data_IF_688780820045
#
_entry.id   IF_688780820045
#
_cell.length_a   1.000
_cell.length_b   1.000
_cell.length_c   1.000
_cell.angle_alpha   90.00
_cell.angle_beta   90.00
_cell.angle_gamma   90.00
#
_symmetry.space_group_name_H-M   'P 1'
#
loop_
_entity.id
_entity.type
_entity.pdbx_description
1 polymer ?
#
# COMPACT_ATOMS: atom_id res chain seq x y z
N UNK A 1 -25.01 23.02 -45.44
CA UNK A 1 -24.90 22.83 -43.82
C UNK A 1 -23.75 21.83 -43.44
N UNK A 2 -22.58 22.20 -43.78
CA UNK A 2 -21.42 21.19 -43.59
C UNK A 2 -21.27 20.72 -42.12
N UNK A 3 -21.74 19.74 -41.44
CA UNK A 3 -21.46 19.25 -39.96
C UNK A 3 -20.27 18.60 -40.24
N UNK A 4 -19.39 19.62 -39.38
CA UNK A 4 -18.25 19.26 -39.21
C UNK A 4 -18.30 18.30 -38.30
N UNK A 5 -17.92 17.05 -38.66
CA UNK A 5 -17.62 15.75 -37.89
C UNK A 5 -16.38 15.96 -37.14
N UNK A 6 -16.61 16.19 -35.55
CA UNK A 6 -15.52 16.68 -34.81
C UNK A 6 -14.62 15.40 -34.50
N UNK A 7 -13.28 15.59 -34.63
CA UNK A 7 -11.89 14.52 -34.55
C UNK A 7 -12.43 13.94 -33.19
N UNK A 8 -13.39 13.01 -33.50
CA UNK A 8 -13.81 12.36 -32.44
C UNK A 8 -12.09 11.05 -31.89
N UNK A 9 -11.79 10.50 -32.84
CA UNK A 9 -10.68 9.48 -32.71
C UNK A 9 -9.47 10.19 -31.96
N UNK A 10 -9.45 11.58 -32.24
CA UNK A 10 -8.25 11.88 -30.95
C UNK A 10 -8.62 12.18 -30.02
N UNK A 11 -9.89 13.09 -29.43
CA UNK A 11 -10.38 13.11 -28.00
C UNK A 11 -10.19 11.55 -27.13
N UNK A 12 -10.61 10.19 -27.89
CA UNK A 12 -10.33 9.28 -27.59
C UNK A 12 -9.07 8.41 -27.00
N UNK A 13 -8.44 8.90 -27.71
CA UNK A 13 -6.54 8.35 -27.69
C UNK A 13 -6.28 9.20 -26.75
N UNK A 14 -6.95 10.55 -26.72
CA UNK A 14 -6.14 11.60 -25.86
C UNK A 14 -6.96 11.16 -24.13
N UNK A 15 -7.78 10.47 -23.95
CA UNK A 15 -8.85 10.21 -22.91
C UNK A 15 -7.55 8.39 -22.32
N UNK A 16 -7.41 7.85 -23.49
CA UNK A 16 -6.66 6.80 -22.66
C UNK A 16 -5.23 6.99 -22.46
N UNK A 17 -4.40 7.76 -23.07
CA UNK A 17 -3.51 8.38 -22.91
C UNK A 17 -3.39 9.28 -21.46
N UNK A 18 -4.25 9.91 -21.09
CA UNK A 18 -4.62 10.18 -19.85
C UNK A 18 -5.05 9.28 -18.78
N UNK A 19 -5.29 8.30 -18.70
CA UNK A 19 -5.60 7.61 -17.77
C UNK A 19 -4.80 6.68 -17.34
N UNK A 20 -4.25 6.35 -18.41
CA UNK A 20 -2.63 5.09 -18.58
C UNK A 20 -1.50 6.33 -17.41
N UNK A 21 -1.38 7.44 -18.14
CA UNK A 21 -0.37 8.44 -17.69
C UNK A 21 -1.13 8.32 -16.06
N UNK A 22 -2.27 8.79 -15.38
CA UNK A 22 -2.46 8.91 -14.38
C UNK A 22 -2.45 7.32 -13.03
N UNK A 23 -2.49 6.34 -14.27
CA UNK A 23 -2.22 4.87 -13.42
C UNK A 23 -0.53 4.91 -12.93
N UNK A 24 0.56 5.15 -13.95
CA UNK A 24 1.80 5.01 -14.29
C UNK A 24 2.23 6.50 -12.78
N UNK A 25 1.81 7.37 -12.94
CA UNK A 25 2.05 8.39 -12.32
C UNK A 25 1.59 7.68 -10.48
N UNK A 26 1.11 7.41 -10.40
CA UNK A 26 0.18 6.33 -8.98
C UNK A 26 1.21 5.62 -8.44
N UNK A 27 1.89 4.42 -9.44
CA UNK A 27 2.37 3.79 -9.43
C UNK A 27 4.05 4.52 -9.03
N UNK A 28 4.52 5.29 -9.47
CA UNK A 28 5.55 5.87 -9.16
C UNK A 28 5.44 6.69 -8.12
N UNK A 29 4.75 7.35 -8.10
CA UNK A 29 4.49 8.16 -6.47
C UNK A 29 4.28 7.06 -5.02
N UNK A 30 4.21 5.91 -4.90
CA UNK A 30 3.79 4.81 -3.66
C UNK A 30 5.07 4.18 -3.75
N UNK A 31 5.50 4.07 -1.80
CA UNK A 31 6.69 4.32 -1.76
C UNK A 31 6.76 2.70 -1.32
N UNK A 32 7.20 1.88 -2.19
CA UNK A 32 7.01 0.52 -1.80
C UNK A 32 6.69 -0.83 -3.13
N UNK A 33 6.30 -0.23 -3.88
CA UNK A 33 6.41 -0.67 -5.22
C UNK A 33 7.87 -0.53 -6.00
N UNK A 34 7.99 -1.31 -6.82
CA UNK A 34 9.54 -0.69 -7.66
C UNK A 34 8.82 -0.44 -8.90
N UNK A 35 9.58 1.20 -9.07
CA UNK A 35 9.75 1.78 -9.90
C UNK A 35 9.65 1.53 -11.19
N UNK A 36 10.27 0.39 -11.72
CA UNK A 36 10.80 -0.31 -12.68
C UNK A 36 9.16 -0.76 -13.54
N UNK A 37 7.96 -1.55 -12.72
CA UNK A 37 6.85 -1.60 -13.06
C UNK A 37 6.25 -0.28 -13.52
N UNK A 38 6.32 0.85 -12.57
CA UNK A 38 5.82 1.79 -13.41
C UNK A 38 5.90 2.35 -14.56
N UNK A 39 7.48 2.40 -14.90
CA UNK A 39 8.16 2.61 -16.25
C UNK A 39 7.67 2.10 -17.26
N UNK A 40 7.17 0.84 -17.09
CA UNK A 40 7.49 -0.34 -18.21
C UNK A 40 5.74 -0.02 -18.31
N UNK A 41 4.72 0.43 -17.92
CA UNK A 41 3.42 0.32 -18.05
C UNK A 41 3.35 1.61 -18.55
N UNK A 42 4.36 2.96 -17.97
CA UNK A 42 3.68 4.18 -18.88
C UNK A 42 4.63 4.04 -20.15
N UNK A 43 5.73 3.15 -20.93
CA UNK A 43 6.32 2.97 -22.05
C UNK A 43 5.36 2.33 -22.66
N UNK A 44 5.09 1.42 -22.68
CA UNK A 44 3.72 -0.08 -23.00
C UNK A 44 2.53 1.40 -23.77
N UNK A 45 2.45 1.63 -22.47
CA UNK A 45 1.00 3.10 -22.83
C UNK A 45 1.28 4.16 -24.20
N UNK A 46 2.26 4.52 -23.84
CA UNK A 46 3.15 5.40 -24.73
C UNK A 46 2.97 4.89 -25.98
N UNK A 47 3.80 3.98 -26.10
CA UNK A 47 3.63 3.00 -27.16
C UNK A 47 2.50 2.90 -28.20
N UNK A 48 1.33 2.42 -27.40
CA UNK A 48 -0.02 1.96 -27.70
C UNK A 48 -0.90 3.52 -28.13
N UNK A 49 -0.33 4.81 -27.55
CA UNK A 49 -0.98 5.67 -28.23
C UNK A 49 0.16 6.15 -29.48
N UNK A 50 1.03 5.98 -29.59
CA UNK A 50 1.65 5.96 -31.00
C UNK A 50 1.18 5.80 -32.02
N UNK A 51 0.96 4.10 -32.01
CA UNK A 51 0.85 3.23 -32.32
C UNK A 51 -0.54 3.89 -33.49
N UNK A 52 -1.53 3.61 -32.24
CA UNK A 52 -3.03 4.27 -32.22
C UNK A 52 -2.98 5.46 -33.15
N UNK A 53 -2.11 6.93 -33.22
CA UNK A 53 -1.98 7.91 -33.89
C UNK A 53 -1.57 7.79 -35.27
N UNK A 54 -0.52 7.30 -35.25
CA UNK A 54 -0.05 6.62 -36.67
C UNK A 54 -1.06 5.80 -37.82
N UNK A 55 -1.51 4.43 -36.68
CA UNK A 55 -3.01 4.22 -37.79
C UNK A 55 -3.81 5.35 -38.37
N UNK A 56 -4.06 6.22 -37.58
CA UNK A 56 -5.65 7.28 -37.81
C UNK A 56 -4.75 7.58 -39.11
N UNK A 57 -3.57 8.32 -38.60
CA UNK A 57 -2.90 9.51 -39.69
C UNK A 57 -2.75 9.46 -40.95
N UNK A 58 -2.48 8.13 -40.79
CA UNK A 58 -1.80 7.49 -42.00
C UNK A 58 -2.51 6.48 -43.05
N UNK A 59 -3.33 6.33 -42.37
CA UNK A 59 -4.14 5.12 -43.10
C UNK A 59 -5.86 5.64 -42.99
N UNK A 60 -6.61 5.88 -41.73
CA UNK A 60 -7.64 6.38 -41.33
C UNK A 60 -8.18 7.61 -41.85
N UNK A 61 -7.68 8.03 -41.74
CA UNK A 61 -8.15 10.12 -42.20
C UNK A 61 -7.61 9.60 -43.38
N UNK A 62 -6.37 9.36 -44.36
CA UNK A 62 -6.49 8.78 -46.05
C UNK A 62 -7.50 8.39 -46.75
N UNK A 63 -8.10 7.31 -45.66
CA UNK A 63 -9.12 6.64 -46.59
C UNK A 63 -10.46 6.99 -46.35
N UNK A 64 -11.05 7.92 -45.37
CA UNK A 64 -11.80 8.34 -45.34
C UNK A 64 -12.09 10.10 -46.76
N UNK A 65 -11.00 10.73 -46.72
CA UNK A 65 -10.86 11.37 -47.79
C UNK A 65 -11.26 10.97 -49.20
N UNK A 66 -10.72 9.38 -49.11
CA UNK A 66 -10.76 8.89 -50.79
C UNK A 66 -11.83 8.50 -50.69
N UNK A 67 -12.85 8.04 -49.86
CA UNK A 67 -13.92 8.09 -50.20
C UNK A 67 -14.96 9.11 -50.44
N UNK A 68 -14.80 10.41 -49.75
CA UNK A 68 -15.15 11.47 -50.31
C UNK A 68 -14.80 12.28 -51.32
N UNK A 69 -13.79 11.96 -51.86
CA UNK A 69 -13.52 12.32 -52.89
C UNK A 69 -14.31 11.24 -54.41
N UNK A 70 -14.15 9.98 -54.32
CA UNK A 70 -14.60 9.27 -54.76
C UNK A 70 -16.02 9.57 -54.95
N UNK A 71 -16.70 9.38 -53.79
CA UNK A 71 -18.38 10.24 -53.74
C UNK A 71 -18.68 11.60 -54.45
N UNK A 72 -17.88 12.04 -54.59
CA UNK A 72 -17.61 13.86 -55.20
C UNK A 72 -17.41 13.43 -57.27
N UNK A 73 -16.47 12.28 -57.34
CA UNK A 73 -16.79 12.15 -59.05
C UNK A 73 -17.74 11.46 -59.11
N UNK A 74 -18.49 10.41 -58.40
CA UNK A 74 -19.36 10.25 -59.34
C UNK A 74 -21.02 10.27 -58.77
N UNK A 75 -20.94 11.77 -58.55
CA UNK A 75 -22.13 12.74 -58.73
C UNK A 75 -21.51 13.58 -59.73
N UNK A 76 -20.55 13.29 -60.98
CA UNK A 76 -20.33 13.85 -61.73
C UNK A 76 -18.95 15.10 -61.41
N UNK A 77 -18.60 15.63 -60.46
CA UNK A 77 -18.21 16.72 -60.08
C UNK A 77 -16.48 16.69 -60.41
N UNK A 78 -15.84 17.41 -61.66
CA UNK A 78 -14.53 17.20 -62.27
C UNK A 78 -13.28 17.86 -61.54
N UNK A 79 -13.98 19.06 -60.66
CA UNK A 79 -13.02 19.60 -60.11
C UNK A 79 -12.62 19.28 -58.84
N UNK A 80 -12.66 17.99 -58.20
CA UNK A 80 -12.52 17.26 -57.08
C UNK A 80 -10.91 17.56 -56.48
N UNK A 81 -10.25 17.75 -55.68
CA UNK A 81 -8.98 17.40 -55.19
C UNK A 81 -8.98 16.13 -54.71
N UNK A 82 -8.24 15.64 -55.16
CA UNK A 82 -7.98 13.73 -54.63
C UNK A 82 -6.40 13.46 -53.85
N UNK A 83 -6.80 13.44 -52.67
CA UNK A 83 -5.94 13.85 -51.42
C UNK A 83 -4.89 12.60 -51.53
N UNK A 84 -3.78 12.89 -51.10
CA UNK A 84 -2.75 11.40 -51.40
C UNK A 84 -2.62 11.43 -53.06
N UNK A 85 -2.64 12.32 -53.83
CA UNK A 85 -1.88 11.86 -55.09
C UNK A 85 -0.66 11.97 -54.99
N UNK A 86 0.14 11.15 -55.82
CA UNK A 86 1.63 11.30 -55.32
C UNK A 86 2.09 10.39 -54.42
N UNK A 87 1.60 10.28 -53.08
CA UNK A 87 1.79 9.34 -52.61
C UNK A 87 2.60 7.78 -52.91
N UNK A 88 3.58 7.01 -52.51
CA UNK A 88 4.28 6.05 -53.24
C UNK A 88 4.09 4.80 -51.93
N UNK A 89 2.56 4.85 -52.01
CA UNK A 89 1.97 3.55 -50.88
C UNK A 89 1.13 3.35 -51.30
N UNK A 90 -0.07 2.23 -50.69
CA UNK A 90 -1.12 1.69 -51.26
C UNK A 90 -2.25 2.65 -51.24
N UNK A 91 -2.21 3.80 -50.39
CA UNK A 91 -3.29 4.87 -50.41
C UNK A 91 -2.79 5.65 -51.64
N UNK A 92 -1.61 5.96 -52.34
CA UNK A 92 -1.55 6.81 -53.60
C UNK A 92 -1.54 5.95 -54.30
N UNK A 93 -1.07 4.56 -54.75
CA UNK A 93 -2.07 3.86 -56.04
C UNK A 93 -3.48 3.92 -55.92
N UNK A 94 -4.51 3.90 -54.97
CA UNK A 94 -6.03 3.92 -54.64
C UNK A 94 -5.92 5.81 -55.01
N UNK A 95 -5.82 6.59 -54.56
CA UNK A 95 -5.42 7.86 -55.10
C UNK A 95 -5.30 8.04 -56.35
N UNK A 96 -4.36 7.66 -57.33
CA UNK A 96 -4.22 7.38 -58.93
C UNK A 96 -4.81 6.91 -59.58
N UNK A 97 -5.86 6.00 -58.79
CA UNK A 97 -6.65 4.94 -59.77
C UNK A 97 -8.30 5.97 -59.48
N UNK A 98 -8.73 7.12 -58.62
CA UNK A 98 -9.68 7.83 -58.54
C UNK A 98 -9.29 9.11 -59.37
N UNK A 99 -8.30 9.58 -59.48
CA UNK A 99 -7.71 10.64 -60.45
C UNK A 99 -8.16 9.67 -61.76
N UNK A 100 -7.34 9.05 -62.51
CA UNK A 100 -8.25 8.12 -63.94
C UNK A 100 -9.49 8.07 -63.92
N UNK A 101 -10.18 8.07 -62.78
CA UNK A 101 -11.75 7.83 -63.00
C UNK A 101 -12.45 9.21 -63.58
N UNK A 102 -12.08 10.17 -62.39
CA UNK A 102 -12.61 11.72 -62.53
C UNK A 102 -11.83 11.96 -64.23
N UNK A 103 -10.87 11.53 -64.52
CA UNK A 103 -10.25 12.34 -65.73
C UNK A 103 -10.83 12.12 -66.65
N UNK A 104 -11.11 10.09 -67.05
CA UNK A 104 -12.30 9.39 -67.69
C UNK A 104 -13.53 10.08 -67.34
N UNK A 105 -14.12 10.22 -66.80
CA UNK A 105 -15.78 11.25 -66.42
C UNK A 105 -15.42 12.41 -67.12
N UNK A 106 -14.65 13.10 -67.19
CA UNK A 106 -14.80 14.27 -67.44
C UNK A 106 -14.49 14.30 -69.71
N UNK A 107 -14.01 12.90 -69.87
CA UNK A 107 -13.55 13.56 -71.53
C UNK A 107 -15.19 13.02 -71.90
N UNK A 108 -15.03 13.83 -73.35
CA UNK A 108 -16.67 14.02 -74.25
C UNK A 108 -16.97 12.34 -74.91
N UNK A 109 -15.77 11.63 -75.29
CA UNK A 109 -16.30 10.34 -75.57
C UNK A 109 -17.29 9.29 -75.42
N UNK A 110 -18.02 9.52 -74.48
CA UNK A 110 -19.26 9.56 -73.86
C UNK A 110 -19.79 7.71 -74.16
N UNK A 111 -18.50 6.90 -73.79
CA UNK A 111 -18.23 5.27 -73.50
C UNK A 111 -19.03 5.13 -71.68
N UNK A 112 -20.30 4.68 -71.19
CA UNK A 112 -20.78 5.11 -69.72
C UNK A 112 -20.06 4.05 -69.26
N UNK A 113 -18.68 4.46 -68.72
CA UNK A 113 -18.04 3.72 -68.19
C UNK A 113 -18.84 2.76 -66.88
N UNK A 114 -19.28 1.92 -67.55
CA UNK A 114 -20.21 0.60 -66.69
C UNK A 114 -19.43 0.14 -65.43
N UNK A 115 -17.65 -0.17 -65.41
CA UNK A 115 -17.23 -0.56 -64.23
C UNK A 115 -17.04 0.26 -62.88
N UNK A 116 -17.27 1.91 -62.99
CA UNK A 116 -17.38 2.93 -62.28
C UNK A 116 -18.01 3.02 -60.96
N UNK A 117 -19.36 2.70 -61.10
CA UNK A 117 -20.27 2.41 -60.43
C UNK A 117 -19.78 0.86 -59.37
N UNK A 118 -19.30 -0.21 -60.30
CA UNK A 118 -19.66 -1.59 -59.46
C UNK A 118 -18.05 -1.27 -58.76
N UNK A 119 -17.18 -0.53 -58.90
CA UNK A 119 -15.90 -0.43 -58.25
C UNK A 119 -16.32 0.36 -57.05
N UNK A 120 -17.05 1.29 -57.03
CA UNK A 120 -17.71 2.65 -55.89
C UNK A 120 -18.51 1.74 -54.99
N UNK A 121 -19.50 0.88 -55.70
CA UNK A 121 -20.13 0.09 -54.80
C UNK A 121 -19.21 -0.58 -53.74
N UNK A 122 -18.29 -1.45 -54.63
CA UNK A 122 -17.28 -2.84 -54.02
C UNK A 122 -16.55 -1.96 -52.72
N UNK A 123 -16.12 -0.61 -53.58
CA UNK A 123 -15.11 0.68 -52.27
C UNK A 123 -16.20 1.06 -51.45
N UNK A 124 -17.16 1.18 -51.40
CA UNK A 124 -18.47 1.90 -50.39
C UNK A 124 -18.55 0.40 -49.38
N UNK A 125 -19.16 -0.12 -50.38
CA UNK A 125 -19.30 -1.93 -49.19
C UNK A 125 -17.89 -1.99 -48.62
N UNK A 126 -16.70 -2.15 -48.86
CA UNK A 126 -15.70 -2.22 -48.27
C UNK A 126 -15.34 -1.09 -47.09
N UNK A 127 -15.49 -0.03 -47.13
CA UNK A 127 -15.44 0.72 -46.15
C UNK A 127 -16.58 1.26 -45.38
N UNK A 128 -17.87 1.18 -45.94
CA UNK A 128 -18.90 0.64 -44.40
C UNK A 128 -18.64 -0.73 -44.09
N UNK A 129 -17.83 -1.95 -44.64
CA UNK A 129 -17.36 -2.58 -43.89
C UNK A 129 -16.97 -2.69 -42.54
N UNK A 130 -15.53 -1.89 -43.23
CA UNK A 130 -13.97 -1.24 -42.14
C UNK A 130 -14.62 -0.41 -41.18
N UNK A 131 -16.01 0.57 -41.43
CA UNK A 131 -16.67 0.89 -40.32
C UNK A 131 -17.54 0.51 -39.72
N UNK A 132 -18.10 -0.10 -39.50
CA UNK A 132 -19.04 -1.45 -39.33
C UNK A 132 -18.10 -2.09 -38.06
N UNK A 133 -16.89 -2.70 -38.68
CA UNK A 133 -15.53 -3.13 -37.85
C UNK A 133 -15.12 -2.51 -36.99
N UNK A 134 -15.32 -1.03 -37.04
CA UNK A 134 -14.67 0.40 -36.61
C UNK A 134 -15.50 0.16 -35.09
N UNK A 135 -16.65 -0.04 -35.65
CA UNK A 135 -17.80 0.49 -34.91
C UNK A 135 -17.90 -0.69 -33.66
N UNK A 136 -17.67 -2.06 -33.91
CA UNK A 136 -17.99 -3.02 -33.38
C UNK A 136 -16.37 -3.25 -32.06
N UNK A 137 -15.37 -2.68 -32.97
CA UNK A 137 -14.24 -2.48 -32.05
C UNK A 137 -14.22 -1.46 -30.67
N UNK A 138 -14.52 -0.29 -30.88
CA UNK A 138 -15.37 0.68 -30.42
C UNK A 138 -15.99 0.00 -28.95
N UNK A 139 -17.43 -0.61 -29.50
CA UNK A 139 -18.48 -1.14 -28.23
C UNK A 139 -17.70 -2.32 -27.50
N UNK A 140 -16.53 -3.01 -28.28
CA UNK A 140 -16.19 -3.76 -27.17
C UNK A 140 -15.29 -3.49 -26.66
N UNK A 141 -14.40 -2.18 -26.71
CA UNK A 141 -13.65 -1.18 -25.83
C UNK A 141 -14.55 -0.44 -24.55
N UNK A 142 -15.41 0.27 -25.44
CA UNK A 142 -16.06 0.66 -24.04
C UNK A 142 -16.80 -0.31 -23.49
N UNK A 143 -16.72 -1.87 -23.48
CA UNK A 143 -17.03 -2.87 -22.79
C UNK A 143 -15.61 -3.16 -21.53
N UNK A 144 -14.33 -3.23 -22.37
CA UNK A 144 -13.10 -3.54 -21.60
C UNK A 144 -12.98 -2.05 -20.90
N UNK A 145 -13.48 -1.23 -20.82
CA UNK A 145 -13.19 0.14 -19.75
C UNK A 145 -14.27 0.03 -18.81
N UNK A 146 -15.16 -1.05 -19.18
CA UNK A 146 -16.30 -1.28 -17.72
C UNK A 146 -15.96 -2.05 -17.02
N UNK A 147 -15.40 -3.17 -17.45
CA UNK A 147 -14.48 -4.33 -17.08
C UNK A 147 -13.16 -3.73 -15.84
N UNK A 148 -12.56 -2.88 -16.62
CA UNK A 148 -11.33 -2.15 -15.39
C UNK A 148 -11.80 -1.53 -14.39
N UNK A 149 -12.92 -0.63 -14.73
CA UNK A 149 -13.73 -0.09 -13.66
C UNK A 149 -14.02 -1.39 -12.44
N UNK A 150 -14.48 -2.13 -12.93
CA UNK A 150 -14.91 -3.24 -12.09
C UNK A 150 -13.58 -4.27 -11.37
N UNK A 151 -12.18 -4.05 -12.12
CA UNK A 151 -11.40 -4.59 -11.62
C UNK A 151 -10.53 -3.98 -10.55
N UNK A 152 -10.27 -2.34 -10.96
CA UNK A 152 -10.22 -1.44 -10.08
C UNK A 152 -10.69 -1.26 -8.18
N UNK A 153 -12.59 -1.92 -8.70
CA UNK A 153 -13.67 -1.67 -7.50
C UNK A 153 -12.94 -3.05 -6.79
N UNK A 154 -12.56 -4.18 -7.57
CA UNK A 154 -11.66 -5.48 -6.87
C UNK A 154 -10.64 -5.32 -6.12
N UNK A 155 -10.25 -4.39 -6.73
CA UNK A 155 -8.42 -4.39 -6.37
C UNK A 155 -8.86 -3.77 -4.78
N UNK A 156 -9.46 -2.29 -4.69
CA UNK A 156 -9.83 -1.78 -3.45
C UNK A 156 -10.19 -2.41 -2.65
N UNK A 157 -11.65 -3.69 -2.97
CA UNK A 157 -11.78 -4.43 -1.99
C UNK A 157 -10.96 -5.39 -1.99
N UNK A 158 -10.04 -5.96 -2.50
CA UNK A 158 -8.59 -6.96 -2.02
C UNK A 158 -7.97 -5.78 -1.21
N UNK A 159 -7.73 -4.55 -1.20
CA UNK A 159 -6.94 -3.83 -0.48
C UNK A 159 -7.12 -3.41 0.49
N UNK A 160 -8.77 -3.67 1.07
CA UNK A 160 -9.71 -3.39 2.25
C UNK A 160 -9.21 -4.70 3.16
N UNK A 161 -9.40 -5.84 2.70
CA UNK A 161 -10.03 -7.04 3.30
C UNK A 161 -7.93 -7.87 3.88
N UNK A 162 -7.61 -7.42 3.13
CA UNK A 162 -5.79 -7.27 3.39
C UNK A 162 -5.36 -6.69 4.41
N UNK A 163 -5.74 -5.45 4.41
CA UNK A 163 -5.27 -4.83 5.74
C UNK A 163 -6.32 -4.71 7.24
N UNK A 164 -7.84 -5.63 6.97
CA UNK A 164 -8.29 -5.97 8.10
C UNK A 164 -7.67 -7.50 8.33
N UNK A 165 -6.70 -8.05 7.27
CA UNK A 165 -6.38 -9.70 7.87
C UNK A 165 -4.70 -8.85 9.05
N UNK A 166 -4.41 -8.03 8.40
CA UNK A 166 -3.26 -7.50 8.78
C UNK A 166 -3.00 -7.33 10.29
N UNK A 167 -4.33 -6.33 10.65
CA UNK A 167 -5.06 -6.20 11.38
C UNK A 167 -5.48 -7.32 13.09
N UNK A 168 -6.22 -8.04 12.34
CA UNK A 168 -6.53 -9.69 12.69
C UNK A 168 -5.47 -10.08 13.59
N UNK A 169 -4.07 -10.29 12.69
CA UNK A 169 -2.99 -10.82 12.85
C UNK A 169 -2.35 -10.26 14.09
N UNK A 170 -2.57 -8.99 14.29
CA UNK A 170 -1.64 -7.95 14.95
C UNK A 170 -1.90 -8.30 16.41
N UNK A 171 -3.75 -8.50 16.46
CA UNK A 171 -4.43 -8.71 17.74
C UNK A 171 -4.00 -10.10 18.08
N UNK A 172 -4.05 -10.84 17.76
CA UNK A 172 -4.10 -12.19 17.46
C UNK A 172 -2.64 -12.77 18.36
N UNK A 173 -1.38 -11.85 17.99
CA UNK A 173 0.20 -11.76 18.43
C UNK A 173 0.24 -11.08 19.75
N UNK A 174 -0.88 -9.93 20.11
CA UNK A 174 -1.14 -9.66 21.34
C UNK A 174 -1.44 -10.05 22.28
N UNK A 175 -2.76 -11.05 21.81
CA UNK A 175 -3.29 -12.24 22.66
C UNK A 175 -2.63 -13.13 22.94
N UNK A 176 -1.37 -13.79 22.01
CA UNK A 176 -0.75 -14.77 22.31
C UNK A 176 0.61 -13.89 23.35
N UNK A 177 0.84 -12.95 23.11
CA UNK A 177 1.76 -12.29 23.99
C UNK A 177 1.59 -12.19 25.06
N UNK A 178 -0.08 -12.06 25.32
CA UNK A 178 -0.46 -11.65 27.07
C UNK A 178 -0.97 -13.72 27.33
N UNK A 179 -1.50 -14.24 26.38
CA UNK A 179 -1.33 -15.71 26.88
C UNK A 179 -0.08 -16.63 27.63
N UNK A 180 1.19 -16.22 26.75
CA UNK A 180 2.13 -16.97 26.34
C UNK A 180 3.67 -16.00 28.09
N UNK A 181 2.53 -14.92 28.19
CA UNK A 181 3.24 -13.83 29.34
C UNK A 181 2.56 -14.09 30.65
N UNK A 182 2.01 -15.63 30.88
CA UNK A 182 1.00 -16.34 31.95
C UNK A 182 1.99 -15.87 33.65
N UNK A 183 1.41 -16.21 34.48
CA UNK A 183 1.15 -15.35 35.73
C UNK A 183 2.20 -15.89 36.01
N UNK A 184 2.69 -17.13 35.49
CA UNK A 184 4.73 -17.99 36.24
C UNK A 184 5.41 -17.20 35.51
N UNK A 185 5.57 -15.55 34.66
CA UNK A 185 6.44 -14.65 34.23
C UNK A 185 6.85 -13.75 35.17
N UNK A 186 5.65 -14.00 36.45
CA UNK A 186 5.99 -12.56 38.00
C UNK A 186 7.09 -14.00 38.93
N UNK A 187 6.54 -15.20 38.87
CA UNK A 187 7.62 -16.02 40.11
C UNK A 187 9.00 -16.49 39.71
N UNK A 188 9.01 -16.16 37.87
CA UNK A 188 10.64 -16.38 37.80
C UNK A 188 11.51 -15.21 37.39
N UNK A 189 10.99 -13.84 37.47
CA UNK A 189 11.94 -12.83 37.45
C UNK A 189 12.49 -12.52 39.12
N UNK A 190 12.77 -13.75 40.28
CA UNK A 190 12.96 -13.39 41.60
C UNK A 190 13.94 -13.74 41.62
N UNK A 191 15.75 -13.47 41.72
CA UNK A 191 16.92 -14.08 41.90
C UNK A 191 17.12 -14.87 42.97
N UNK A 192 16.02 -14.93 43.94
CA UNK A 192 16.44 -15.48 45.43
C UNK A 192 14.83 -15.48 46.00
N UNK A 193 14.81 -16.99 46.65
CA UNK A 193 13.43 -17.00 47.35
C UNK A 193 13.37 -16.32 48.56
N UNK A 194 12.14 -16.06 48.79
CA UNK A 194 12.17 -14.82 49.73
C UNK A 194 11.51 -15.79 51.34
N UNK A 195 11.31 -15.70 52.14
CA UNK A 195 11.15 -16.38 53.28
C UNK A 195 10.13 -14.82 54.01
N UNK A 196 9.05 -15.46 54.73
CA UNK A 196 8.15 -14.59 55.31
C UNK A 196 8.96 -14.46 56.58
N UNK A 197 9.27 -13.23 57.61
CA UNK A 197 9.51 -13.06 58.59
C UNK A 197 9.15 -11.63 58.60
N UNK A 198 8.28 -11.92 60.20
CA UNK A 198 7.56 -10.90 60.80
C UNK A 198 8.43 -10.76 62.06
N UNK A 199 9.14 -9.79 61.67
CA UNK A 199 10.03 -8.97 62.89
C UNK A 199 10.53 -7.72 62.89
N UNK A 200 10.72 -6.96 63.89
CA UNK A 200 10.88 -5.93 63.82
C UNK A 200 12.05 -5.05 63.47
N UNK A 201 12.33 -3.83 62.49
CA UNK A 201 13.44 -3.07 62.36
C UNK A 201 13.65 -2.10 62.29
N UNK A 202 14.77 -1.32 62.09
CA UNK A 202 14.96 0.43 62.01
C UNK A 202 14.84 0.65 60.46
N UNK A 203 13.95 1.36 59.99
CA UNK A 203 14.25 1.71 58.68
C UNK A 203 14.96 3.36 58.29
N UNK A 204 15.99 3.60 58.21
CA UNK A 204 16.76 4.76 57.55
C UNK A 204 15.95 4.83 56.33
N UNK A 205 15.68 6.46 55.72
CA UNK A 205 15.56 6.74 54.42
C UNK A 205 16.16 8.05 54.50
N UNK A 206 17.14 8.24 53.47
CA UNK A 206 17.61 9.80 53.22
C UNK A 206 18.03 10.32 53.96
N UNK A 207 18.77 9.62 54.91
CA UNK A 207 19.76 10.50 56.06
C UNK A 207 18.65 10.40 57.23
N UNK A 208 17.14 10.45 57.09
CA UNK A 208 16.25 10.71 57.99
C UNK A 208 16.43 9.92 59.42
N UNK A 209 15.62 10.39 60.90
CA UNK A 209 15.58 9.55 61.65
C UNK A 209 14.82 7.85 61.14
N UNK A 210 15.75 7.28 62.23
CA UNK A 210 15.13 5.84 61.92
C UNK A 210 13.81 5.50 62.68
N UNK A 211 13.18 4.86 61.43
CA UNK A 211 11.42 4.66 62.16
C UNK A 211 11.49 3.05 62.05
N UNK A 212 10.89 2.81 63.00
CA UNK A 212 10.67 1.22 63.43
C UNK A 212 9.51 0.83 62.15
N UNK A 213 10.16 -0.38 61.63
CA UNK A 213 9.17 -1.11 60.97
C UNK A 213 8.88 -2.75 60.99
N UNK A 214 8.14 -3.42 59.95
CA UNK A 214 8.01 -4.57 60.92
C UNK A 214 8.30 -5.04 59.05
N UNK A 215 9.50 -6.23 58.58
CA UNK A 215 9.97 -7.37 58.11
C UNK A 215 8.54 -8.07 57.64
N UNK A 216 8.46 -8.22 56.36
CA UNK A 216 7.47 -9.22 55.87
C UNK A 216 7.85 -10.35 55.19
N UNK A 217 8.79 -9.90 54.35
CA UNK A 217 9.82 -10.65 54.30
C UNK A 217 10.89 -10.79 53.71
N UNK A 218 12.33 -11.30 53.98
CA UNK A 218 13.49 -11.21 53.51
C UNK A 218 14.09 -12.51 52.45
N UNK A 219 14.75 -11.53 51.69
CA UNK A 219 15.79 -12.81 50.83
C UNK A 219 17.32 -12.26 50.97
N UNK A 220 17.68 -13.09 50.02
CA UNK A 220 19.57 -12.37 49.87
C UNK A 220 19.76 -11.11 49.31
N UNK A 221 18.60 -11.13 48.29
CA UNK A 221 18.61 -9.40 47.44
C UNK A 221 17.73 -8.54 48.12
N UNK A 222 17.08 -8.28 49.32
CA UNK A 222 16.05 -7.55 49.30
C UNK A 222 14.95 -7.40 50.56
N UNK A 223 14.18 -7.16 51.08
CA UNK A 223 13.16 -7.44 51.87
C UNK A 223 12.24 -6.52 51.39
N UNK A 224 10.47 -7.08 51.93
CA UNK A 224 9.41 -6.27 52.37
C UNK A 224 9.17 -5.73 53.39
N UNK A 225 8.74 -4.71 53.48
CA UNK A 225 8.78 -4.34 54.98
C UNK A 225 7.16 -3.55 54.87
N UNK A 226 6.66 -3.36 56.22
CA UNK A 226 5.50 -2.84 56.20
C UNK A 226 5.71 -1.33 56.57
N UNK A 227 4.93 -0.42 55.68
CA UNK A 227 5.28 0.48 55.67
C UNK A 227 4.33 2.09 55.83
N UNK A 228 3.28 1.06 56.47
CA UNK A 228 1.86 2.23 56.92
C UNK A 228 2.09 3.77 57.23
N UNK A 229 3.19 3.82 57.75
CA UNK A 229 3.50 5.47 58.31
C UNK A 229 4.92 6.09 57.56
N UNK A 230 5.62 5.38 56.78
CA UNK A 230 6.38 5.26 55.64
C UNK A 230 6.40 6.14 54.72
N UNK A 231 6.85 7.75 54.44
CA UNK A 231 7.00 7.98 53.06
C UNK A 231 8.36 7.76 52.54
N UNK A 232 8.13 6.66 51.30
CA UNK A 232 8.67 5.99 50.86
C UNK A 232 8.86 6.55 49.10
N UNK A 233 9.79 6.94 48.28
CA UNK A 233 9.87 7.10 47.23
C UNK A 233 10.64 5.68 46.09
N UNK A 234 10.53 5.28 44.95
CA UNK A 234 11.40 4.70 44.21
C UNK A 234 12.44 5.22 44.05
N UNK A 235 13.66 4.42 44.19
CA UNK A 235 14.64 5.04 44.02
C UNK A 235 15.46 5.55 45.19
N UNK A 236 14.68 5.53 46.15
CA UNK A 236 15.74 6.43 47.45
C UNK A 236 16.26 5.14 48.21
N UNK A 237 17.71 5.75 48.24
CA UNK A 237 18.36 5.04 49.01
C UNK A 237 18.19 5.52 50.38
N UNK A 238 18.42 4.30 51.49
CA UNK A 238 18.17 3.70 52.40
C UNK A 238 19.32 2.84 53.47
N UNK A 239 19.04 2.42 55.11
CA UNK A 239 19.68 1.57 55.69
C UNK A 239 18.35 0.99 56.28
N UNK A 240 18.58 -0.47 56.05
CA UNK A 240 17.53 -1.68 57.31
C UNK A 240 18.63 -1.62 58.03
N UNK A 241 18.50 -1.94 59.61
CA UNK A 241 19.29 -1.59 60.60
C UNK A 241 18.58 -2.99 61.43
N UNK A 242 19.30 -4.11 61.20
CA UNK A 242 18.76 -5.17 62.08
C UNK A 242 19.48 -5.79 62.95
N UNK A 243 19.38 -5.40 64.71
CA UNK A 243 20.12 -5.98 65.46
C UNK A 243 21.07 -5.24 65.31
N UNK A 244 22.49 -5.74 65.60
CA UNK A 244 23.63 -4.61 65.48
C UNK A 244 24.10 -4.51 63.41
N UNK A 245 23.25 -5.31 62.93
CA UNK A 245 23.65 -5.15 61.27
C UNK A 245 22.79 -4.08 60.63
N UNK A 246 23.87 -3.79 60.28
CA UNK A 246 23.16 -2.37 59.00
C UNK A 246 22.87 -2.46 57.55
N UNK A 247 22.25 -2.61 56.76
CA UNK A 247 22.08 -3.05 55.32
C UNK A 247 21.84 -2.30 54.56
N UNK A 248 22.75 -1.59 53.83
CA UNK A 248 22.46 -0.29 53.09
C UNK A 248 21.29 -1.21 51.87
N UNK A 249 20.49 -0.19 51.37
CA UNK A 249 19.22 -0.49 50.93
C UNK A 249 18.88 0.57 49.80
N UNK A 250 18.00 0.29 48.48
CA UNK A 250 17.44 0.89 47.89
C UNK A 250 15.91 0.81 47.67
N UNK A 251 14.92 1.82 48.02
CA UNK A 251 13.35 1.42 47.45
C UNK A 251 13.20 0.81 45.90
N UNK A 252 12.97 -0.29 46.06
CA UNK A 252 12.29 -0.59 44.30
C UNK A 252 11.22 -0.55 44.10
N UNK A 253 10.23 -0.72 45.18
CA UNK A 253 8.70 -0.42 44.96
C UNK A 253 8.16 0.04 45.78
N UNK A 254 6.92 0.41 45.82
CA UNK A 254 6.30 1.52 47.48
C UNK A 254 4.58 0.97 46.67
N UNK A 255 4.45 -0.07 47.49
CA UNK A 255 2.74 -0.37 47.40
C UNK A 255 1.83 0.53 48.60
N UNK A 256 0.29 0.66 48.93
CA UNK A 256 -0.39 1.22 49.67
C UNK A 256 0.07 1.00 51.23
N UNK A 257 0.53 -0.93 51.60
CA UNK A 257 0.80 -0.92 52.80
C UNK A 257 2.44 -1.28 53.18
N UNK A 258 2.93 -1.71 52.15
CA UNK A 258 4.27 -1.98 51.72
C UNK A 258 5.35 -1.11 50.68
N UNK A 259 6.22 -1.36 51.56
CA UNK A 259 7.54 -0.85 50.69
C UNK A 259 8.58 -2.24 49.92
N UNK A 260 8.98 -2.23 48.67
CA UNK A 260 9.74 -3.53 48.78
C UNK A 260 11.24 -2.64 48.12
N UNK A 261 12.33 -3.07 49.18
CA UNK A 261 13.92 -2.67 48.91
C UNK A 261 14.87 -3.91 48.57
N UNK A 262 15.89 -3.60 47.84
CA UNK A 262 16.54 -4.42 47.43
C UNK A 262 18.48 -3.79 47.89
N UNK A 263 18.96 -5.04 48.52
CA UNK A 263 20.27 -4.59 49.37
C UNK A 263 21.05 -4.00 48.24
N UNK A 264 21.90 -3.11 48.60
CA UNK A 264 23.02 -2.47 47.20
C UNK A 264 24.37 -2.85 47.42
N UNK A 265 24.90 -2.95 48.79
CA UNK A 265 26.27 -3.36 49.07
C UNK A 265 26.56 -3.95 50.70
N UNK A 266 25.40 -5.50 50.08
CA UNK A 266 26.39 -6.08 51.92
C UNK A 266 27.46 -6.61 52.13
N UNK A 267 27.88 -6.08 53.54
CA UNK A 267 29.03 -7.24 53.89
C UNK A 267 28.93 -8.37 53.96
N UNK A 268 30.19 -9.13 54.05
CA UNK A 268 30.06 -10.59 54.19
C UNK A 268 29.08 -11.05 55.71
N UNK A 269 29.42 -9.97 56.93
CA UNK A 269 28.49 -10.32 57.71
C UNK A 269 26.89 -10.24 57.74
N UNK A 270 27.04 -9.19 56.80
CA UNK A 270 25.51 -8.37 56.85
C UNK A 270 24.81 -10.30 55.76
N UNK A 271 25.25 -10.72 54.57
CA UNK A 271 24.94 -12.03 54.37
C UNK A 271 24.96 -13.02 55.20
N UNK A 272 25.99 -13.21 55.98
CA UNK A 272 25.54 -14.86 56.74
C UNK A 272 24.56 -14.55 57.89
N UNK A 273 24.20 -13.19 58.20
CA UNK A 273 23.24 -12.68 59.35
C UNK A 273 21.81 -12.79 58.58
N UNK A 274 21.79 -12.61 56.97
CA UNK A 274 20.27 -12.59 56.59
C UNK A 274 20.45 -14.16 56.54
N UNK A 275 21.13 -15.19 55.96
CA UNK A 275 20.88 -16.25 55.95
C UNK A 275 20.64 -16.98 57.31
N UNK A 276 21.49 -16.64 58.18
CA UNK A 276 20.82 -17.35 59.53
C UNK A 276 19.31 -17.03 60.06
N UNK A 277 18.81 -15.73 59.57
CA UNK A 277 17.58 -15.31 60.09
C UNK A 277 16.95 -16.37 58.97
N UNK A 278 16.75 -16.33 57.32
CA UNK A 278 16.75 -17.27 56.96
C UNK A 278 16.06 -18.71 57.27
N UNK A 279 17.27 -19.40 57.46
CA UNK A 279 17.12 -20.52 58.34
C UNK A 279 16.46 -20.77 59.59
N UNK A 280 16.62 -19.75 60.37
CA UNK A 280 15.73 -19.99 61.98
C UNK A 280 14.85 -19.78 61.53
N UNK A 281 14.10 -18.75 60.39
CA UNK A 281 12.54 -19.08 60.55
C UNK A 281 11.80 -20.46 59.76
N UNK A 282 12.88 -20.85 58.70
CA UNK A 282 12.19 -21.82 57.98
C UNK A 282 12.10 -23.08 59.12
N UNK A 283 12.64 -23.35 60.06
CA UNK A 283 12.59 -24.10 61.59
C UNK A 283 11.35 -24.07 62.20
N UNK A 284 11.00 -22.48 62.46
CA UNK A 284 9.97 -22.13 63.58
C UNK A 284 8.59 -22.35 62.65
N UNK A 285 8.64 -22.38 60.99
CA UNK A 285 7.66 -22.43 61.00
C UNK A 285 7.34 -24.30 60.12
N UNK A 286 8.14 -24.48 60.47
CA UNK A 286 7.96 -26.32 60.24
C UNK A 286 7.78 -26.93 61.98
N UNK A 287 7.86 -26.28 62.73
CA UNK A 287 7.26 -26.63 64.10
C UNK A 287 6.31 -26.26 64.61
#
# INVERSE_FOLDING_TARGET
>A
MHARIAPLPFGLLAAIGLTNAGVAAHLLANPGQDPAVGLVMLAASLAALGAGWVLAARVTIPLAQLADSLGAVARGERLVAIPGLGRADDIGAMAAAIALIRDRAASPSGHPVRPATALAEHIARAVDGATGAFRAVQGRRDGVTGDLYGSAEAAEAMARATREAHESVAERRELFGRIAAGPEAEIQRRASIRVPLRRGAMLELAGRRAVAVNLLDLSEGGAALDATETRAAVGMAGALVFGTNLMPMRVVAVGEDRIHVAFTALSSEARLAIRHMMSGAGQALAA
#
